data_IF_790973637847
#
_entry.id   IF_790973637847
#
_cell.length_a   1.000
_cell.length_b   1.000
_cell.length_c   1.000
_cell.angle_alpha   90.00
_cell.angle_beta   90.00
_cell.angle_gamma   90.00
#
_symmetry.space_group_name_H-M   'P 1'
#
loop_
_entity.id
_entity.type
_entity.pdbx_description
1 polymer ?
#
# COMPACT_ATOMS: atom_id res chain seq x y z
N UNK A 1 -16.25 1.36 19.53
CA UNK A 1 -16.68 -0.10 18.88
C UNK A 1 -15.92 -1.14 18.73
N UNK A 2 -16.09 -2.50 19.13
CA UNK A 2 -15.71 -3.65 19.58
C UNK A 2 -15.48 -4.46 18.36
N UNK A 3 -14.87 -3.95 17.01
CA UNK A 3 -14.96 -4.70 15.85
C UNK A 3 -13.61 -5.27 15.89
N UNK A 4 -12.43 -5.16 16.21
CA UNK A 4 -11.58 -6.24 16.27
C UNK A 4 -10.82 -7.03 17.56
N UNK A 5 -9.94 -8.12 17.31
CA UNK A 5 -9.57 -8.59 18.69
C UNK A 5 -7.96 -8.46 18.76
N UNK A 6 -7.66 -7.46 18.69
CA UNK A 6 -5.88 -7.47 18.93
C UNK A 6 -4.79 -7.96 19.61
N UNK A 7 -3.94 -8.53 18.57
CA UNK A 7 -2.75 -9.02 19.44
C UNK A 7 -2.11 -7.86 20.75
N UNK A 8 -1.75 -8.58 21.86
CA UNK A 8 -1.10 -7.27 23.06
C UNK A 8 0.32 -6.77 22.46
N UNK A 9 0.33 -6.80 21.19
CA UNK A 9 1.67 -5.81 20.78
C UNK A 9 1.68 -4.47 20.38
N UNK A 10 1.93 -3.47 20.30
CA UNK A 10 2.03 -2.36 19.51
C UNK A 10 3.34 -2.21 18.78
N UNK A 11 3.27 -2.49 17.52
CA UNK A 11 4.14 -1.98 16.51
C UNK A 11 4.60 -0.51 16.11
N UNK A 12 5.95 -0.06 16.72
CA UNK A 12 5.66 1.10 16.49
C UNK A 12 7.01 1.30 14.86
N UNK A 13 7.83 0.19 14.43
CA UNK A 13 8.44 0.44 13.26
C UNK A 13 8.41 -1.13 12.68
N UNK A 14 9.20 -0.61 11.18
CA UNK A 14 8.96 -1.65 10.51
C UNK A 14 10.11 -1.35 9.01
N UNK A 15 10.99 -2.58 8.63
CA UNK A 15 11.98 -2.42 7.46
C UNK A 15 11.48 -3.82 6.77
N UNK A 16 11.60 -3.54 5.80
CA UNK A 16 11.55 -5.12 5.01
C UNK A 16 10.41 -6.17 5.77
N UNK A 17 11.13 -7.32 5.97
CA UNK A 17 10.32 -8.43 6.56
C UNK A 17 10.06 -8.50 8.11
N UNK A 18 10.85 -7.17 8.55
CA UNK A 18 11.17 -7.27 10.38
C UNK A 18 10.29 -5.89 10.41
N UNK A 19 9.48 -5.91 12.30
CA UNK A 19 8.88 -5.20 12.53
C UNK A 19 9.16 -5.23 14.28
N UNK A 20 8.79 -3.59 14.89
CA UNK A 20 9.80 -3.82 16.27
C UNK A 20 8.46 -3.08 17.07
N UNK A 21 8.35 -3.61 18.35
CA UNK A 21 7.72 -2.96 19.43
C UNK A 21 7.93 -2.00 19.71
N UNK A 22 7.16 -1.27 20.89
CA UNK A 22 7.78 0.21 21.46
C UNK A 22 8.62 -0.12 22.56
N UNK A 23 9.39 -1.35 23.13
CA UNK A 23 10.08 -1.65 23.61
C UNK A 23 11.38 -2.15 23.26
N UNK A 24 11.44 -1.96 21.51
CA UNK A 24 12.52 -2.34 21.04
C UNK A 24 12.97 -4.18 20.72
N UNK A 25 11.74 -4.63 20.68
CA UNK A 25 11.76 -6.39 20.34
C UNK A 25 11.50 -6.52 18.89
N UNK A 26 12.59 -6.85 18.32
CA UNK A 26 12.30 -7.56 17.20
C UNK A 26 11.52 -9.13 16.86
N UNK A 27 10.36 -8.88 15.48
CA UNK A 27 9.83 -9.93 15.18
C UNK A 27 9.80 -9.88 13.60
N UNK A 28 9.64 -11.43 13.34
CA UNK A 28 9.58 -11.31 11.65
C UNK A 28 8.04 -11.80 11.53
N UNK A 29 7.56 -10.44 10.46
CA UNK A 29 6.57 -10.55 9.90
C UNK A 29 6.05 -11.23 8.99
N UNK A 30 4.83 -12.38 9.11
CA UNK A 30 4.42 -13.01 8.54
C UNK A 30 3.13 -12.76 8.04
N UNK A 31 2.70 -11.99 9.07
CA UNK A 31 1.19 -11.49 8.54
C UNK A 31 1.21 -10.44 7.40
N UNK A 32 2.15 -9.71 7.05
CA UNK A 32 2.04 -8.93 6.03
C UNK A 32 1.34 -7.79 6.06
N UNK A 33 0.79 -7.26 6.88
CA UNK A 33 -0.61 -6.56 7.50
C UNK A 33 -1.93 -7.26 6.55
N UNK A 34 -2.34 -8.54 6.77
CA UNK A 34 -2.86 -9.20 5.78
C UNK A 34 -2.94 -9.29 4.31
N UNK A 35 -1.48 -9.72 3.77
CA UNK A 35 -1.18 -9.92 2.16
C UNK A 35 -1.06 -8.41 1.60
N UNK A 36 -0.68 -7.37 2.83
CA UNK A 36 -0.92 -5.60 1.88
C UNK A 36 0.62 -5.53 1.55
N UNK A 37 1.26 -4.93 2.59
CA UNK A 37 3.16 -4.68 2.54
C UNK A 37 3.63 -5.88 2.25
N UNK A 38 3.36 -6.59 0.85
CA UNK A 38 4.08 -6.90 -0.44
C UNK A 38 5.68 -6.88 -0.79
N UNK A 39 6.28 -5.17 -0.69
CA UNK A 39 7.58 -5.06 -0.91
C UNK A 39 8.22 -4.85 0.25
N UNK A 40 7.70 -5.76 1.59
CA UNK A 40 8.16 -5.51 3.26
C UNK A 40 7.39 -3.80 3.47
N UNK A 41 7.84 -3.73 4.61
CA UNK A 41 7.80 -2.34 5.65
C UNK A 41 8.94 -1.10 4.86
N UNK A 42 8.66 -0.31 4.79
CA UNK A 42 9.15 0.74 4.31
C UNK A 42 10.30 0.77 3.16
N UNK A 43 9.85 0.22 2.33
CA UNK A 43 10.53 -0.05 1.16
C UNK A 43 11.44 1.44 0.45
N UNK A 44 12.50 1.52 0.25
CA UNK A 44 13.45 2.80 -0.20
C UNK A 44 12.60 2.98 -1.78
N UNK A 45 12.45 2.35 -2.60
CA UNK A 45 11.64 2.96 -3.60
C UNK A 45 10.42 3.52 -3.48
N UNK A 46 9.81 2.80 -2.36
CA UNK A 46 8.07 3.13 -2.05
C UNK A 46 7.91 3.85 -1.54
N UNK A 47 8.99 4.56 -0.67
CA UNK A 47 9.17 5.62 0.28
C UNK A 47 9.37 7.03 -0.54
N UNK A 48 10.25 6.71 -1.07
CA UNK A 48 10.63 7.81 -2.04
C UNK A 48 9.76 7.96 -2.77
N UNK A 49 9.00 7.14 -4.03
CA UNK A 49 8.13 7.66 -5.17
C UNK A 49 6.35 8.03 -4.43
N UNK A 50 6.01 7.58 -3.04
CA UNK A 50 5.40 8.20 -2.68
C UNK A 50 5.25 9.89 -1.75
N UNK A 51 6.49 9.80 -1.25
CA UNK A 51 7.05 11.28 -1.02
C UNK A 51 7.05 12.04 -1.37
N UNK A 52 7.64 11.91 -2.68
CA UNK A 52 8.03 12.90 -3.69
C UNK A 52 6.26 13.25 -4.79
N UNK A 53 5.36 12.29 -4.81
CA UNK A 53 4.48 12.62 -5.63
C UNK A 53 3.50 13.69 -4.43
N UNK A 54 3.66 13.07 -2.96
CA UNK A 54 2.34 13.86 -1.98
C UNK A 54 2.85 15.25 -1.63
N UNK A 55 4.44 15.29 -2.41
CA UNK A 55 4.84 16.58 -2.27
C UNK A 55 4.49 17.28 -3.53
N UNK A 56 4.03 16.76 -4.37
CA UNK A 56 3.66 17.45 -6.05
C UNK A 56 2.20 17.48 -6.26
N UNK A 57 1.24 16.58 -5.78
CA UNK A 57 0.02 16.40 -6.52
C UNK A 57 -0.62 15.04 -5.54
N UNK A 58 -1.77 15.18 -5.07
CA UNK A 58 -1.98 14.40 -4.22
C UNK A 58 -3.79 13.81 -4.36
N UNK A 59 -4.52 14.51 -4.72
CA UNK A 59 -6.29 14.43 -5.39
C UNK A 59 -6.38 15.38 -6.55
N UNK A 60 -7.34 14.98 -7.23
CA UNK A 60 -7.52 15.45 -8.15
C UNK A 60 -9.23 15.44 -8.87
N UNK A 61 -9.85 14.22 -8.28
CA UNK A 61 -11.16 13.31 -8.25
C UNK A 61 -11.03 13.08 -9.81
N UNK A 62 -11.73 12.76 -10.89
CA UNK A 62 -11.65 11.84 -11.66
C UNK A 62 -12.52 12.85 -12.56
N UNK A 63 -12.67 13.98 -12.26
CA UNK A 63 -12.71 15.06 -13.25
C UNK A 63 -11.85 15.43 -14.24
N UNK A 64 -10.39 15.60 -13.83
CA UNK A 64 -9.24 15.95 -14.48
C UNK A 64 -8.69 14.77 -14.80
N UNK A 65 -7.79 14.44 -16.04
CA UNK A 65 -6.80 13.41 -16.50
C UNK A 65 -5.23 13.22 -15.26
N UNK A 66 -5.05 11.95 -14.98
CA UNK A 66 -4.20 11.91 -13.95
C UNK A 66 -2.88 11.13 -14.94
N UNK A 67 -1.81 11.27 -15.39
CA UNK A 67 -1.17 10.42 -16.15
C UNK A 67 -0.52 9.03 -15.22
N UNK A 68 -0.32 9.57 -13.96
CA UNK A 68 0.02 8.31 -13.43
C UNK A 68 -1.28 7.17 -12.96
N UNK A 69 -1.93 7.48 -12.92
CA UNK A 69 -3.64 6.46 -13.09
C UNK A 69 -3.46 6.05 -14.62
N UNK A 70 -2.91 6.58 -15.49
CA UNK A 70 -2.94 6.30 -17.27
C UNK A 70 -1.95 4.94 -17.29
N UNK A 71 -0.62 5.22 -17.05
CA UNK A 71 0.56 4.25 -16.98
C UNK A 71 0.19 3.33 -16.03
N UNK A 72 -0.42 3.49 -14.87
CA UNK A 72 -0.38 2.13 -13.71
C UNK A 72 -1.78 1.51 -14.72
N UNK A 73 -2.71 2.01 -15.18
CA UNK A 73 -3.62 1.18 -15.99
C UNK A 73 -2.95 0.49 -17.18
N UNK A 74 -1.94 0.56 -18.16
CA UNK A 74 -1.36 0.82 -19.27
C UNK A 74 -0.32 -0.84 -18.25
N UNK A 75 0.43 -0.57 -17.76
CA UNK A 75 1.08 -1.37 -17.05
C UNK A 75 0.79 -2.82 -16.11
N UNK A 76 -0.95 -2.38 -16.00
CA UNK A 76 -2.20 -3.68 -15.59
C UNK A 76 -2.31 -4.40 -16.41
N UNK A 77 -2.76 -3.83 -17.30
CA UNK A 77 -3.37 -4.52 -19.10
C UNK A 77 -2.15 -5.57 -19.65
N UNK A 78 -0.71 -5.03 -19.29
CA UNK A 78 0.00 -5.29 -20.27
C UNK A 78 0.34 -7.02 -19.12
N UNK A 79 0.22 -7.13 -17.97
CA UNK A 79 0.00 -8.36 -16.99
C UNK A 79 -1.11 -8.68 -16.37
N UNK A 80 -2.05 -8.33 -16.57
CA UNK A 80 -3.40 -9.42 -16.47
C UNK A 80 -4.20 -9.55 -17.92
N UNK A 81 -3.68 -9.02 -18.84
CA UNK A 81 -4.62 -9.37 -20.19
C UNK A 81 -5.28 -8.14 -20.90
N UNK A 82 -5.53 -8.67 -21.93
CA UNK A 82 -6.43 -7.39 -22.84
C UNK A 82 -7.61 -7.13 -22.52
N UNK A 83 -7.78 -5.91 -21.77
CA UNK A 83 -8.91 -4.89 -20.99
C UNK A 83 -9.03 -3.95 -20.81
N UNK A 84 -9.84 -3.24 -20.01
CA UNK A 84 -9.69 -1.96 -19.17
C UNK A 84 -9.69 -1.85 -18.12
N UNK A 85 -9.34 -0.86 -17.06
CA UNK A 85 -9.12 -0.74 -15.39
C UNK A 85 -10.18 0.00 -14.90
N UNK A 86 -10.54 0.19 -13.73
CA UNK A 86 -11.23 0.89 -13.11
C UNK A 86 -10.38 0.51 -12.06
N UNK A 87 -10.36 1.89 -11.21
CA UNK A 87 -9.89 2.13 -9.96
C UNK A 87 -10.60 2.40 -8.73
N UNK A 88 -10.88 1.32 -7.96
CA UNK A 88 -11.37 1.50 -6.91
C UNK A 88 -10.48 1.48 -5.15
N UNK A 89 -10.93 2.06 -4.42
CA UNK A 89 -9.94 2.40 -3.25
C UNK A 89 -9.85 0.89 -2.39
N UNK A 90 -10.43 -0.01 -2.27
CA UNK A 90 -10.50 -1.28 -1.66
C UNK A 90 -10.97 -2.59 -2.06
N UNK A 91 -10.58 -3.37 -1.85
CA UNK A 91 -10.81 -4.90 -2.34
C UNK A 91 -12.74 -5.11 -2.22
N UNK A 92 -13.20 -5.15 -1.35
CA UNK A 92 -15.09 -4.95 -1.75
C UNK A 92 -15.47 -3.91 -2.32
N UNK A 93 -15.03 -2.83 -2.66
CA UNK A 93 -15.13 -1.84 -3.79
C UNK A 93 -15.12 -2.77 -5.40
N UNK A 94 -13.97 -3.25 -5.32
CA UNK A 94 -13.24 -3.77 -6.46
C UNK A 94 -13.62 -5.11 -6.93
N UNK A 95 -14.93 -6.24 -5.95
CA UNK A 95 -15.50 -6.98 -6.23
C UNK A 95 -16.86 -6.40 -6.74
#
# INVERSE_FOLDING_TARGET
MNNYSPAPIELVRGRGTRVWDAEGKEYLDFASGIAVTTLGHAHPAWVEAVRAQAGELVHVSNLFRNPLQERLAERLVVRAGPGRVFFCNSGAEAN
#
